data_IF_834269677764
#
_entry.id   IF_834269677764
#
_cell.length_a   1.000
_cell.length_b   1.000
_cell.length_c   1.000
_cell.angle_alpha   90.00
_cell.angle_beta   90.00
_cell.angle_gamma   90.00
#
_symmetry.space_group_name_H-M   'P 1'
#
loop_
_entity.id
_entity.type
_entity.pdbx_description
1 polymer ?
#
# COMPACT_ATOMS: atom_id res chain seq x y z
N UNK A 1 -11.96 -3.20 -9.25
CA UNK A 1 -10.13 -2.24 -9.63
C UNK A 1 -9.32 -3.39 -9.07
N UNK A 2 -8.19 -3.48 -9.80
CA UNK A 2 -6.97 -4.12 -9.05
C UNK A 2 -6.36 -3.36 -7.95
N UNK A 3 -5.61 -3.70 -7.15
CA UNK A 3 -4.92 -2.92 -5.44
C UNK A 3 -4.19 -1.77 -6.27
N UNK A 4 -3.61 -1.95 -7.14
CA UNK A 4 -2.33 -0.32 -7.91
C UNK A 4 -3.63 0.58 -8.10
N UNK A 5 -4.88 0.16 -8.90
CA UNK A 5 -5.86 0.95 -9.50
C UNK A 5 -6.14 1.92 -8.44
N UNK A 6 -6.46 0.89 -7.35
CA UNK A 6 -7.38 1.94 -6.24
C UNK A 6 -6.42 2.73 -5.98
N UNK A 7 -5.03 2.40 -5.41
CA UNK A 7 -3.85 3.38 -5.17
C UNK A 7 -3.69 4.68 -5.70
N UNK A 8 -4.18 4.50 -7.16
CA UNK A 8 -3.79 5.77 -8.26
C UNK A 8 -4.93 5.98 -8.08
N UNK A 9 -6.32 5.84 -7.96
CA UNK A 9 -7.41 6.32 -7.74
C UNK A 9 -7.24 7.54 -6.15
N UNK A 10 -7.55 6.80 -5.39
CA UNK A 10 -7.08 7.40 -4.21
C UNK A 10 -6.36 8.60 -3.92
N UNK A 11 -4.77 8.34 -4.94
CA UNK A 11 -4.32 9.76 -5.12
C UNK A 11 -4.37 11.13 -5.65
N UNK A 12 -5.59 10.31 -7.08
CA UNK A 12 -5.95 11.24 -7.89
C UNK A 12 -7.20 12.17 -7.42
N UNK A 13 -8.15 11.25 -6.13
CA UNK A 13 -9.31 11.42 -6.08
C UNK A 13 -8.65 13.11 -4.62
N UNK A 14 -7.87 12.77 -3.93
CA UNK A 14 -7.22 13.60 -3.10
C UNK A 14 -6.67 14.63 -3.59
N UNK A 15 -5.42 14.63 -4.30
CA UNK A 15 -5.07 15.48 -5.40
C UNK A 15 -5.89 16.46 -5.99
N UNK A 16 -6.93 16.31 -6.49
CA UNK A 16 -8.00 16.87 -6.91
C UNK A 16 -8.85 17.44 -6.03
N UNK A 17 -9.04 17.60 -4.26
CA UNK A 17 -9.82 17.72 -3.36
C UNK A 17 -11.63 16.97 -3.36
N UNK A 18 -11.50 15.77 -4.26
CA UNK A 18 -12.72 15.16 -4.08
C UNK A 18 -12.72 14.13 -2.83
N UNK A 19 -12.01 14.17 -2.47
CA UNK A 19 -11.78 13.40 -1.18
C UNK A 19 -11.13 14.38 -0.11
N UNK A 20 -11.77 14.45 1.44
CA UNK A 20 -10.91 15.09 2.71
C UNK A 20 -10.20 14.04 2.77
N UNK A 21 -9.02 14.65 3.64
CA UNK A 21 -7.98 13.69 4.35
C UNK A 21 -8.59 12.19 5.25
N UNK A 22 -10.03 12.67 5.71
CA UNK A 22 -10.40 11.68 6.41
C UNK A 22 -11.43 10.41 4.95
N UNK A 23 -10.87 10.62 4.08
CA UNK A 23 -11.31 9.71 3.39
C UNK A 23 -12.61 9.54 2.40
N UNK A 24 -13.36 10.92 3.15
CA UNK A 24 -14.62 11.53 2.75
C UNK A 24 -14.76 11.98 1.43
N UNK A 25 -16.00 12.20 0.35
CA UNK A 25 -16.28 12.84 -0.78
C UNK A 25 -16.35 13.90 0.00
N UNK A 26 -16.10 15.16 -0.94
CA UNK A 26 -16.75 16.54 -0.63
C UNK A 26 -18.40 16.58 -1.61
N UNK A 27 -18.66 16.80 -0.99
CA UNK A 27 -20.58 16.63 -1.52
C UNK A 27 -21.24 17.83 -1.67
N UNK A 28 -19.84 19.19 -1.25
CA UNK A 28 -20.35 20.63 -1.46
C UNK A 28 -20.09 20.53 -3.01
N UNK A 29 -19.22 20.06 -3.68
CA UNK A 29 -19.32 20.58 -5.09
C UNK A 29 -19.90 19.75 -5.77
N UNK A 30 -20.39 20.05 -6.74
CA UNK A 30 -20.95 19.78 -8.43
C UNK A 30 -20.45 19.40 -8.86
N UNK A 31 -20.09 17.64 -9.05
CA UNK A 31 -19.06 16.47 -9.38
C UNK A 31 -20.31 15.30 -10.08
N UNK A 32 -20.28 15.63 -11.16
CA UNK A 32 -21.73 14.28 -11.87
C UNK A 32 -20.96 13.18 -11.54
N UNK A 33 -20.11 13.20 -11.15
CA UNK A 33 -19.26 11.59 -10.81
C UNK A 33 -19.41 10.86 -9.82
N UNK A 34 -19.88 11.92 -8.87
CA UNK A 34 -20.09 11.75 -6.93
C UNK A 34 -21.61 11.61 -7.21
N UNK A 35 -22.18 10.18 -7.20
CA UNK A 35 -23.47 9.44 -6.49
C UNK A 35 -23.63 9.60 -5.20
N UNK A 36 -25.02 9.57 -4.81
CA UNK A 36 -25.10 8.88 -3.20
C UNK A 36 -26.34 7.62 -3.65
N UNK A 37 -25.56 6.56 -3.20
CA UNK A 37 -26.74 5.43 -3.34
C UNK A 37 -27.20 5.08 -1.80
N UNK A 38 -27.94 4.17 -1.74
CA UNK A 38 -28.47 3.74 -0.40
C UNK A 38 -26.96 2.80 0.96
N UNK A 39 -26.26 2.32 0.38
CA UNK A 39 -24.81 2.40 1.22
C UNK A 39 -23.89 3.34 0.79
N UNK A 40 -24.79 4.83 0.83
CA UNK A 40 -23.24 5.90 0.92
C UNK A 40 -22.87 5.75 -0.76
N UNK A 41 -21.97 7.09 -0.21
CA UNK A 41 -21.90 7.95 -1.87
C UNK A 41 -20.80 7.05 -2.40
N UNK A 42 -20.50 7.36 -3.58
CA UNK A 42 -19.71 6.84 -4.12
C UNK A 42 -19.16 8.14 -5.94
N UNK A 43 -17.95 7.28 -5.84
CA UNK A 43 -17.59 7.87 -7.45
C UNK A 43 -17.40 6.86 -8.14
N UNK A 44 -18.03 7.45 -9.47
CA UNK A 44 -17.95 6.89 -10.91
C UNK A 44 -16.29 7.17 -11.44
N UNK A 45 -15.67 6.41 -11.32
CA UNK A 45 -14.91 5.86 -12.63
C UNK A 45 -14.63 5.90 -14.04
N UNK A 46 -15.45 5.27 -13.87
CA UNK A 46 -16.43 4.70 -15.15
C UNK A 46 -17.99 4.56 -15.50
N UNK A 47 -18.41 5.42 -16.37
CA UNK A 47 -19.41 5.38 -16.79
C UNK A 47 -19.77 3.90 -17.48
N UNK A 48 -21.16 3.47 -17.59
CA UNK A 48 -21.47 2.38 -17.82
C UNK A 48 -21.42 2.09 -19.42
N UNK A 49 -21.39 3.09 -20.21
CA UNK A 49 -20.83 3.27 -21.78
C UNK A 49 -19.71 2.86 -21.86
N UNK A 50 -18.65 3.32 -21.06
CA UNK A 50 -17.41 3.11 -21.13
C UNK A 50 -16.49 1.55 -20.45
N UNK A 51 -17.77 0.65 -20.17
CA UNK A 51 -17.48 -0.77 -19.77
C UNK A 51 -18.26 -1.72 -20.57
N UNK A 52 -17.28 -3.07 -20.72
CA UNK A 52 -17.53 -3.79 -21.51
C UNK A 52 -19.24 -4.78 -20.62
N UNK A 53 -19.16 -4.84 -19.89
CA UNK A 53 -20.43 -4.96 -18.62
C UNK A 53 -21.80 -4.12 -18.87
N UNK A 54 -21.79 -2.66 -18.99
CA UNK A 54 -22.71 -1.90 -19.07
C UNK A 54 -22.87 -1.34 -17.54
N UNK A 55 -22.11 -2.24 -16.67
CA UNK A 55 -22.14 -1.23 -15.10
C UNK A 55 -21.15 -0.29 -14.85
N UNK A 56 -21.21 0.93 -14.37
CA UNK A 56 -20.74 1.97 -14.03
C UNK A 56 -19.58 1.36 -12.97
N UNK A 57 -18.28 1.63 -12.76
CA UNK A 57 -17.32 1.32 -12.23
C UNK A 57 -17.02 2.41 -11.27
N UNK A 58 -17.40 1.99 -9.90
CA UNK A 58 -17.31 2.76 -8.94
C UNK A 58 -16.38 2.79 -8.19
N UNK A 59 -16.30 3.55 -6.92
CA UNK A 59 -15.28 3.45 -5.82
C UNK A 59 -16.07 4.22 -4.61
N UNK A 60 -16.19 3.50 -3.77
CA UNK A 60 -17.06 3.82 -2.27
C UNK A 60 -15.94 4.39 -1.30
N UNK A 61 -16.98 5.26 -0.44
CA UNK A 61 -16.32 5.53 1.12
C UNK A 61 -15.61 4.20 1.67
N UNK A 62 -15.96 3.12 1.55
CA UNK A 62 -16.14 1.79 2.34
C UNK A 62 -14.63 1.51 1.81
N UNK A 63 -14.32 1.62 0.68
CA UNK A 63 -13.08 1.08 -0.44
C UNK A 63 -11.84 1.91 0.16
N UNK A 64 -12.29 3.34 0.42
CA UNK A 64 -11.07 4.52 0.85
C UNK A 64 -10.59 4.31 2.15
N UNK A 65 -11.26 3.83 2.92
CA UNK A 65 -11.40 3.32 4.33
C UNK A 65 -10.25 2.27 4.57
N UNK A 66 -11.31 1.29 3.95
CA UNK A 66 -10.11 0.22 4.24
C UNK A 66 -9.04 -0.02 3.63
N UNK A 67 -8.91 0.94 2.11
CA UNK A 67 -7.17 1.28 1.55
C UNK A 67 -6.60 1.87 2.44
N UNK A 68 -7.08 3.19 3.39
CA UNK A 68 -6.02 3.96 4.53
C UNK A 68 -6.01 3.13 5.61
N UNK A 69 -7.00 2.20 5.82
CA UNK A 69 -6.51 1.67 6.92
C UNK A 69 -5.31 0.35 6.68
N UNK A 70 -5.51 -0.11 5.72
CA UNK A 70 -4.29 -1.30 4.66
C UNK A 70 -3.14 -0.05 4.91
N UNK A 71 -2.96 1.00 3.87
CA UNK A 71 -1.96 1.66 4.26
C UNK A 71 -1.16 1.85 4.98
N UNK A 72 -2.19 2.16 6.24
CA UNK A 72 -1.38 2.69 7.46
C UNK A 72 -0.97 1.48 8.76
N UNK A 73 -1.64 0.47 8.26
CA UNK A 73 -1.40 -1.30 9.01
C UNK A 73 0.63 -1.03 8.14
N UNK A 74 0.23 -1.15 7.08
CA UNK A 74 2.24 -1.21 6.13
C UNK A 74 2.99 -0.52 6.93
N UNK A 75 2.78 1.22 6.76
CA UNK A 75 3.49 2.18 7.28
C UNK A 75 4.27 1.98 8.03
N UNK A 76 2.91 1.80 9.12
CA UNK A 76 3.36 0.94 10.82
C UNK A 76 3.93 0.54 11.01
N UNK A 77 3.65 -0.97 10.41
CA UNK A 77 4.72 -1.78 10.43
C UNK A 77 5.94 -1.15 10.30
N UNK A 78 6.34 -0.89 9.04
CA UNK A 78 8.02 -0.57 8.25
C UNK A 78 8.62 0.62 9.30
N UNK A 79 7.76 1.48 10.09
CA UNK A 79 8.15 2.63 11.07
C UNK A 79 8.90 1.56 12.06
N UNK A 80 7.74 1.02 12.58
CA UNK A 80 7.60 -0.47 13.85
C UNK A 80 9.76 -0.88 13.93
N UNK A 81 9.55 -1.93 12.69
CA UNK A 81 10.68 -2.83 12.22
C UNK A 81 12.18 -2.02 12.19
N UNK A 82 11.66 -0.30 11.44
CA UNK A 82 13.07 0.29 11.49
C UNK A 82 13.37 0.80 12.99
N UNK A 83 12.19 1.08 13.81
CA UNK A 83 12.75 1.92 15.32
C UNK A 83 13.18 0.61 16.26
N UNK A 84 12.72 -0.61 15.96
CA UNK A 84 13.22 -1.93 16.61
C UNK A 84 14.43 -2.27 16.76
N UNK A 85 15.30 -1.96 15.02
CA UNK A 85 16.18 -2.04 15.17
C UNK A 85 17.20 -0.86 15.32
N UNK A 86 16.80 0.00 16.27
CA UNK A 86 17.13 1.67 16.13
C UNK A 86 17.46 2.26 14.86
N UNK A 87 17.08 2.03 13.34
CA UNK A 87 16.92 3.00 12.60
C UNK A 87 16.01 3.36 12.09
N UNK A 88 15.91 4.67 11.59
CA UNK A 88 15.33 5.60 10.49
C UNK A 88 15.32 5.51 9.25
N UNK A 89 14.28 5.56 8.33
CA UNK A 89 14.22 5.77 6.88
C UNK A 89 15.02 6.04 6.10
N UNK A 90 15.30 7.23 7.21
CA UNK A 90 16.81 8.82 6.25
C UNK A 90 18.17 7.07 6.06
N UNK A 91 18.34 6.27 6.91
CA UNK A 91 19.23 5.35 7.06
C UNK A 91 19.25 4.19 6.20
N UNK A 92 18.14 4.09 5.86
CA UNK A 92 18.11 2.43 5.24
C UNK A 92 19.08 3.28 3.42
N UNK A 93 19.68 2.23 3.28
CA UNK A 93 20.18 2.12 1.97
C UNK A 93 19.56 2.02 0.35
N UNK A 94 18.02 1.47 0.69
CA UNK A 94 17.67 0.81 -0.12
C UNK A 94 15.77 -0.03 0.82
N UNK A 95 15.14 -0.02 0.08
CA UNK A 95 13.25 -0.71 0.22
C UNK A 95 13.46 -1.23 -1.09
N UNK A 96 13.05 -2.74 -0.59
CA UNK A 96 12.79 -3.70 -2.15
C UNK A 96 11.62 -3.75 -1.89
N UNK A 97 11.07 -3.54 -2.61
CA UNK A 97 9.88 -3.99 -2.92
C UNK A 97 9.16 -5.17 -3.85
N UNK A 98 8.69 -6.49 -3.73
CA UNK A 98 8.58 -7.63 -4.31
C UNK A 98 6.93 -7.94 -4.20
N UNK A 99 7.17 -8.98 -4.98
CA UNK A 99 5.21 -9.53 -5.29
C UNK A 99 4.97 -8.93 -6.82
N UNK A 100 3.93 -9.43 -6.96
CA UNK A 100 2.99 -10.03 -8.50
C UNK A 100 2.32 -7.71 -8.33
N UNK A 101 2.12 -7.73 -6.54
CA UNK A 101 1.30 -5.97 -6.57
C UNK A 101 2.53 -4.76 -6.77
N UNK A 102 3.82 -5.22 -6.45
CA UNK A 102 4.75 -4.20 -6.35
C UNK A 102 4.88 -4.09 -8.13
N UNK A 103 4.68 -4.71 -9.23
CA UNK A 103 5.18 -4.39 -10.51
C UNK A 103 4.14 -3.22 -11.27
N UNK A 104 3.12 -3.21 -10.73
CA UNK A 104 2.11 -2.17 -10.85
C UNK A 104 1.81 -0.85 -10.20
N UNK A 105 2.82 -0.61 -9.08
CA UNK A 105 3.11 0.20 -8.11
C UNK A 105 3.41 1.54 -8.20
N UNK A 106 3.09 2.72 -8.43
CA UNK A 106 3.65 4.27 -8.74
C UNK A 106 4.40 4.68 -7.56
N UNK A 107 5.44 4.16 -7.23
CA UNK A 107 5.74 4.74 -6.18
C UNK A 107 5.53 5.94 -5.81
N UNK A 108 6.24 7.20 -6.50
CA UNK A 108 5.47 8.88 -6.10
C UNK A 108 4.07 8.83 -5.42
N UNK A 109 3.27 7.88 -5.96
CA UNK A 109 1.68 7.76 -5.38
C UNK A 109 1.52 7.11 -4.06
N UNK A 110 2.38 6.06 -4.32
CA UNK A 110 2.49 5.51 -2.78
C UNK A 110 3.05 5.76 -1.54
N UNK A 111 4.22 6.99 -1.49
CA UNK A 111 4.88 8.30 -1.24
C UNK A 111 3.80 8.86 -0.71
N UNK A 112 2.98 9.42 -1.69
CA UNK A 112 2.25 10.85 -1.33
C UNK A 112 0.77 10.51 -0.69
N UNK A 113 0.43 8.90 -0.44
CA UNK A 113 -0.85 8.71 0.13
C UNK A 113 -0.26 8.30 1.16
N UNK A 114 1.07 7.91 1.52
CA UNK A 114 1.85 7.31 3.22
C UNK A 114 1.69 5.82 2.85
N UNK A 115 1.48 5.03 1.87
CA UNK A 115 1.88 3.90 2.38
C UNK A 115 3.23 3.47 2.09
N UNK A 116 4.60 4.34 1.58
CA UNK A 116 5.90 3.86 1.83
C UNK A 116 6.45 5.47 2.42
N UNK A 117 7.62 5.15 3.20
CA UNK A 117 8.13 6.36 3.77
C UNK A 117 8.85 7.41 2.92
N UNK A 118 8.50 8.30 3.19
CA UNK A 118 9.04 9.74 2.59
C UNK A 118 10.47 9.83 2.01
N UNK A 119 11.24 8.97 1.47
CA UNK A 119 12.77 8.92 0.92
C UNK A 119 12.68 8.90 -0.60
N UNK A 120 14.35 9.38 -1.08
CA UNK A 120 14.21 9.50 -1.97
C UNK A 120 13.87 7.95 -3.41
N UNK A 121 13.39 8.40 -4.12
CA UNK A 121 12.81 7.19 -5.16
C UNK A 121 13.73 6.17 -5.49
N UNK A 122 15.21 6.60 -5.74
CA UNK A 122 15.94 5.83 -6.94
C UNK A 122 16.18 5.11 -5.15
N UNK A 123 16.22 5.01 -4.23
CA UNK A 123 16.26 4.21 -3.07
C UNK A 123 15.05 2.80 -3.08
N UNK A 124 14.21 2.97 -3.68
CA UNK A 124 12.97 2.08 -3.69
C UNK A 124 13.18 0.95 -5.38
N UNK A 125 12.87 -0.39 -4.70
CA UNK A 125 13.59 -0.96 -5.81
C UNK A 125 12.28 -2.05 -6.22
N UNK A 126 11.85 -2.15 -7.15
CA UNK A 126 11.41 -3.54 -7.29
C UNK A 126 11.91 -4.64 -7.74
N UNK A 127 12.05 -5.53 -6.67
CA UNK A 127 12.80 -6.80 -7.49
C UNK A 127 12.03 -8.32 -7.87
N UNK A 128 11.13 -7.55 -8.37
CA UNK A 128 9.73 -8.98 -8.83
C UNK A 128 9.54 -9.62 -7.60
N UNK A 129 9.06 -11.08 -8.26
CA UNK A 129 8.83 -12.12 -7.42
C UNK A 129 10.22 -12.59 -6.19
N UNK A 130 10.23 -12.04 -5.03
CA UNK A 130 11.65 -12.58 -4.58
C UNK A 130 11.46 -14.27 -4.29
N UNK A 131 9.75 -14.66 -3.84
CA UNK A 131 9.36 -15.66 -3.05
C UNK A 131 10.15 -16.82 -4.30
N UNK A 132 9.73 -16.46 -5.81
CA UNK A 132 9.74 -17.85 -6.84
C UNK A 132 11.38 -17.84 -7.05
N UNK A 133 11.82 -16.78 -7.22
CA UNK A 133 13.46 -16.66 -7.28
C UNK A 133 14.63 -17.14 -6.22
N UNK A 134 13.94 -17.19 -4.63
CA UNK A 134 14.96 -17.79 -3.48
C UNK A 134 14.59 -19.05 -4.21
N UNK A 135 13.69 -19.39 -4.04
CA UNK A 135 13.09 -21.31 -3.98
C UNK A 135 13.94 -21.74 -5.48
N UNK A 136 13.62 -21.15 -6.56
CA UNK A 136 14.45 -21.50 -7.58
C UNK A 136 15.76 -21.25 -7.44
N UNK A 137 16.66 -20.51 -7.26
CA UNK A 137 18.25 -20.40 -6.49
C UNK A 137 18.40 -21.55 -5.59
N UNK A 138 17.54 -21.79 -4.62
CA UNK A 138 17.72 -22.81 -3.66
C UNK A 138 17.99 -24.52 -4.41
N UNK A 139 16.94 -24.85 -5.40
CA UNK A 139 16.24 -25.86 -6.11
C UNK A 139 17.71 -26.01 -6.75
N UNK A 140 18.52 -25.12 -7.33
CA UNK A 140 19.86 -25.38 -8.12
C UNK A 140 20.70 -25.47 -7.87
N UNK A 141 21.04 -24.87 -6.23
CA UNK A 141 21.85 -24.52 -5.60
C UNK A 141 22.12 -25.37 -3.97
N UNK A 142 22.89 -26.45 -3.95
CA UNK A 142 22.49 -26.74 -2.52
C UNK A 142 23.10 -26.16 -1.47
N UNK A 143 24.20 -25.19 -1.90
CA UNK A 143 24.98 -24.10 -1.06
C UNK A 143 24.02 -22.78 -0.73
N UNK A 144 23.41 -22.56 -1.56
CA UNK A 144 22.00 -21.76 -1.96
C UNK A 144 20.93 -21.92 -0.55
N UNK A 145 20.69 -23.32 -0.60
CA UNK A 145 19.96 -23.98 0.23
C UNK A 145 20.19 -24.07 1.64
N UNK A 146 21.44 -24.67 1.63
CA UNK A 146 21.94 -24.68 2.79
C UNK A 146 21.87 -23.46 3.76
N UNK A 147 22.36 -22.50 3.13
CA UNK A 147 22.09 -20.39 3.06
C UNK A 147 20.98 -20.11 3.38
N UNK A 148 19.67 -20.71 3.18
CA UNK A 148 18.40 -20.19 3.13
C UNK A 148 17.79 -20.69 4.67
N UNK A 149 18.36 -22.21 4.95
CA UNK A 149 18.43 -22.59 5.94
C UNK A 149 18.69 -22.41 7.52
N UNK A 150 20.22 -21.79 7.00
CA UNK A 150 21.37 -20.88 8.00
C UNK A 150 20.22 -19.67 8.09
N UNK A 151 19.61 -18.83 6.71
CA UNK A 151 19.46 -17.75 7.40
C UNK A 151 17.52 -17.87 8.29
N UNK A 152 16.78 -18.55 7.67
CA UNK A 152 15.85 -18.93 8.58
C UNK A 152 15.83 -18.68 10.21
N UNK A 153 17.02 -19.44 10.74
CA UNK A 153 17.22 -19.17 12.12
C UNK A 153 17.33 -18.37 12.51
N UNK A 154 18.42 -17.53 11.92
CA UNK A 154 18.18 -16.52 12.45
C UNK A 154 17.45 -15.30 12.41
N UNK A 155 16.05 -15.42 11.79
CA UNK A 155 14.81 -14.75 11.56
C UNK A 155 14.25 -14.67 13.09
N UNK A 156 14.26 -12.88 13.59
CA UNK A 156 13.54 -12.40 14.60
C UNK A 156 11.91 -12.47 14.02
N UNK A 157 11.24 -12.94 15.00
CA UNK A 157 9.52 -12.38 14.36
C UNK A 157 9.42 -11.36 15.83
N UNK A 158 8.86 -10.42 15.22
CA UNK A 158 8.26 -9.35 15.97
C UNK A 158 7.11 -9.37 15.96
N UNK A 159 5.71 -9.75 17.46
CA UNK A 159 4.39 -10.03 17.42
C UNK A 159 3.70 -8.41 17.15
N UNK A 160 3.69 -7.94 16.47
CA UNK A 160 2.89 -6.25 16.00
C UNK A 160 2.03 -6.36 17.20
N UNK A 161 0.95 -7.34 17.12
CA UNK A 161 -0.27 -7.05 17.50
C UNK A 161 0.24 -6.50 19.12
N UNK A 162 0.94 -6.95 19.83
CA UNK A 162 1.56 -7.03 21.40
C UNK A 162 2.30 -5.45 21.30
N UNK A 163 2.99 -5.38 20.18
CA UNK A 163 3.77 -4.12 20.41
C UNK A 163 3.30 -3.10 20.09
N UNK A 164 3.18 -1.88 21.14
CA UNK A 164 2.60 -0.69 21.64
C UNK A 164 2.93 0.60 20.65
N UNK A 165 4.06 0.24 20.47
CA UNK A 165 4.77 1.41 19.27
C UNK A 165 3.82 1.53 17.72
N UNK A 166 3.53 0.19 17.62
CA UNK A 166 2.60 -0.23 16.34
C UNK A 166 1.57 0.54 16.65
N UNK A 167 0.53 0.34 17.43
CA UNK A 167 -0.66 0.81 17.47
C UNK A 167 -0.54 2.58 17.57
N UNK A 168 0.75 2.91 18.07
CA UNK A 168 0.38 4.21 18.12
C UNK A 168 0.69 5.02 16.83
N UNK A 169 1.48 4.00 15.96
CA UNK A 169 2.11 4.71 15.05
C UNK A 169 0.88 4.14 13.47
N UNK A 170 -0.03 2.96 13.80
CA UNK A 170 -1.12 2.74 13.33
C UNK A 170 -1.90 3.84 13.07
N UNK A 171 -2.75 4.54 14.20
CA UNK A 171 -3.62 5.24 14.44
C UNK A 171 -2.79 6.59 13.66
N UNK A 172 -1.33 7.08 14.18
CA UNK A 172 -1.11 8.35 13.56
C UNK A 172 -0.66 8.06 11.73
N UNK A 173 -0.76 6.93 11.49
CA UNK A 173 -0.88 6.70 9.77
C UNK A 173 -2.22 7.04 9.09
N UNK A 174 -3.18 6.73 10.13
CA UNK A 174 -4.75 6.75 9.32
C UNK A 174 -4.97 8.29 8.59
N UNK A 175 -4.14 9.32 9.09
CA UNK A 175 -4.34 10.76 9.10
C UNK A 175 -3.06 11.25 7.74
#
# INVERSE_FOLDING_TARGET
ICGSGLIDSIYELARNKIIGQDGKFDLSTDNERIIVKEDGPQYILAFPEETETGEAVTITEIDISNLIKAKGAIFAALKSLTDYVGLSFGQLDKIYLSGGFGSSLSIPKAIAIGLLPDIDTERIQYIGNSAIMGARIALLSRSAFESAVSLSKTMTNIELSNYLPFMNEFIASLF
#
